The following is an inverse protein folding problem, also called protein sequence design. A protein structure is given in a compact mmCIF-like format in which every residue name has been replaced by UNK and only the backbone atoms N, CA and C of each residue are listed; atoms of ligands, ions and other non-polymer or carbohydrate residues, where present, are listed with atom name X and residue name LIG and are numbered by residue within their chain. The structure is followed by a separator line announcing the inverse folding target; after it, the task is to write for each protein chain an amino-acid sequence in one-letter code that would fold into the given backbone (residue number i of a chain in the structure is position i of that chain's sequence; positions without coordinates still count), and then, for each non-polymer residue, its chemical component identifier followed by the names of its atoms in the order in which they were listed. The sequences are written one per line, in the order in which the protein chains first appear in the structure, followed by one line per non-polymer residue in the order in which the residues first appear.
data_IF_682768649606
#
_entry.id   IF_682768649606
#
_cell.length_a   1.000
_cell.length_b   1.000
_cell.length_c   1.000
_cell.angle_alpha   90.00
_cell.angle_beta   90.00
_cell.angle_gamma   90.00
#
_symmetry.space_group_name_H-M   'P 1'
#
loop_
_entity.id
_entity.type
_entity.pdbx_description
1 polymer ?
#
# COMPACT_ATOMS: atom_id res chain seq x y z
N UNK A 1 -14.86 30.36 38.11
CA UNK A 1 -15.29 29.65 36.33
C UNK A 1 -15.14 30.26 35.74
N UNK A 2 -14.19 30.57 34.87
CA UNK A 2 -13.44 31.35 33.78
C UNK A 2 -13.59 30.11 32.85
N UNK A 3 -14.96 30.49 32.19
CA UNK A 3 -15.07 29.71 30.93
C UNK A 3 -14.23 30.62 29.77
N UNK A 4 -13.46 30.28 29.30
CA UNK A 4 -12.75 30.83 28.02
C UNK A 4 -13.57 30.53 27.34
N UNK A 5 -14.20 31.54 26.17
CA UNK A 5 -15.39 30.77 25.13
C UNK A 5 -13.94 30.94 23.79
N UNK A 6 -13.39 29.69 23.65
CA UNK A 6 -12.24 29.53 22.06
C UNK A 6 -13.86 30.29 21.50
N UNK A 7 -12.83 31.21 20.61
CA UNK A 7 -13.36 31.56 19.21
C UNK A 7 -13.30 30.59 18.54
N UNK A 8 -14.53 30.03 17.76
CA UNK A 8 -14.64 28.86 16.76
C UNK A 8 -14.07 29.42 15.27
N UNK A 9 -12.85 29.35 15.12
CA UNK A 9 -12.24 29.85 13.85
C UNK A 9 -12.87 29.18 12.84
N UNK A 10 -13.39 29.29 12.11
CA UNK A 10 -14.30 28.70 10.87
C UNK A 10 -13.19 28.84 9.50
N UNK A 11 -12.97 27.48 9.14
CA UNK A 11 -11.30 27.62 7.90
C UNK A 11 -12.68 26.95 6.68
N UNK A 12 -12.13 27.65 5.64
CA UNK A 12 -12.83 27.21 4.02
C UNK A 12 -11.76 26.66 3.38
N UNK A 13 -12.73 25.85 2.35
CA UNK A 13 -11.75 25.08 1.40
C UNK A 13 -10.63 24.14 2.02
N UNK A 14 -10.71 23.30 2.61
CA UNK A 14 -10.15 22.44 3.23
C UNK A 14 -9.78 21.06 2.66
N UNK A 15 -8.83 20.45 2.14
CA UNK A 15 -8.39 19.58 1.86
C UNK A 15 -8.70 18.39 3.08
N UNK A 16 -9.74 17.69 2.67
CA UNK A 16 -10.12 16.54 4.11
C UNK A 16 -9.44 15.28 3.73
N UNK A 17 -8.30 14.80 4.11
CA UNK A 17 -7.26 13.33 4.22
C UNK A 17 -7.87 12.46 5.05
N UNK A 18 -8.62 11.61 4.71
CA UNK A 18 -9.44 10.16 5.06
C UNK A 18 -8.22 8.88 5.54
N UNK A 19 -8.68 8.84 6.60
CA UNK A 19 -6.82 7.64 6.11
C UNK A 19 -7.67 6.76 7.61
N UNK A 20 -8.35 5.21 6.91
CA UNK A 20 -8.85 4.03 7.72
C UNK A 20 -7.38 3.55 8.33
N UNK A 21 -7.37 3.14 9.68
CA UNK A 21 -6.42 2.86 10.97
C UNK A 21 -7.17 1.78 11.34
N UNK A 22 -6.37 0.59 12.06
CA UNK A 22 -6.69 -0.50 12.83
C UNK A 22 -7.44 -1.55 11.77
N UNK A 23 -7.41 -1.58 10.77
CA UNK A 23 -8.57 -2.55 9.94
C UNK A 23 -9.37 -1.86 9.61
N UNK A 24 -10.05 -0.66 9.55
CA UNK A 24 -11.00 -0.04 9.02
C UNK A 24 -11.84 0.68 9.93
N UNK A 25 -11.56 0.37 11.23
CA UNK A 25 -12.12 0.30 12.48
C UNK A 25 -12.42 1.33 12.60
N UNK A 26 -11.21 2.21 13.29
CA UNK A 26 -10.76 3.79 13.00
C UNK A 26 -10.73 4.89 11.48
N UNK A 27 -11.37 6.04 12.00
CA UNK A 27 -11.71 6.52 10.61
C UNK A 27 -10.53 7.80 11.21
N UNK A 28 -9.29 8.08 11.02
CA UNK A 28 -8.84 9.66 10.99
C UNK A 28 -8.57 10.41 10.00
N UNK A 29 -9.74 12.01 10.29
CA UNK A 29 -9.54 12.92 9.25
C UNK A 29 -8.37 13.93 9.76
N UNK A 30 -8.05 13.64 8.76
CA UNK A 30 -6.60 15.02 8.79
C UNK A 30 -6.64 15.88 7.64
N UNK A 31 -6.43 17.43 8.39
CA UNK A 31 -6.74 18.60 7.88
C UNK A 31 -5.48 19.69 8.62
N UNK A 32 -5.26 20.30 7.27
CA UNK A 32 -4.40 21.29 7.42
C UNK A 32 -4.57 22.67 7.36
N UNK A 33 -5.09 23.71 8.59
CA UNK A 33 -6.22 24.75 8.17
C UNK A 33 -5.19 25.99 7.61
N UNK A 34 -3.74 25.73 8.07
CA UNK A 34 -3.32 27.06 7.99
C UNK A 34 -1.98 27.20 6.63
N UNK A 35 -1.17 25.93 6.90
CA UNK A 35 -0.27 25.82 5.19
C UNK A 35 -1.00 25.52 3.93
N UNK A 36 -0.26 26.49 3.03
CA UNK A 36 -0.71 25.99 1.74
C UNK A 36 0.43 26.27 0.90
N UNK A 37 0.70 25.39 -0.14
CA UNK A 37 -0.15 24.31 -0.69
C UNK A 37 -1.01 23.26 0.18
N UNK A 38 -1.88 22.75 0.43
CA UNK A 38 -2.54 21.71 1.34
C UNK A 38 -1.85 20.45 0.28
N UNK A 39 -1.31 19.85 0.72
CA UNK A 39 -0.69 18.78 0.01
C UNK A 39 -1.25 17.07 0.73
N UNK A 40 -1.25 16.05 0.22
CA UNK A 40 -1.60 15.09 0.13
C UNK A 40 -0.72 13.55 -0.38
N UNK A 41 -0.40 12.19 -0.29
CA UNK A 41 0.20 11.62 -0.61
C UNK A 41 -0.75 10.47 -0.37
N UNK A 42 -1.39 9.71 -1.70
CA UNK A 42 -1.99 8.18 -1.87
C UNK A 42 -1.42 7.49 -1.83
N UNK A 43 -1.28 6.85 -1.18
CA UNK A 43 -0.66 5.03 -1.56
C UNK A 43 -1.27 4.48 -2.71
N UNK A 44 -0.31 3.50 -3.33
CA UNK A 44 -0.75 2.83 -4.34
C UNK A 44 -1.71 1.81 -4.17
N UNK A 45 -2.87 1.90 -4.92
CA UNK A 45 -4.13 0.36 -4.54
C UNK A 45 -5.36 1.00 -3.91
N UNK A 46 -4.60 2.62 -2.97
CA UNK A 46 -5.69 3.15 -2.37
C UNK A 46 -7.52 3.35 -3.29
N UNK A 47 -6.91 4.13 -4.27
CA UNK A 47 -7.86 4.60 -5.18
C UNK A 47 -7.70 4.21 -6.54
N UNK A 48 -9.04 3.69 -6.96
CA UNK A 48 -9.30 3.18 -8.25
C UNK A 48 -8.96 4.34 -9.70
N UNK A 49 -8.03 4.06 -9.97
CA UNK A 49 -7.59 4.97 -11.44
C UNK A 49 -9.27 4.97 -12.39
N UNK A 50 -9.11 6.32 -12.40
CA UNK A 50 -10.45 7.15 -13.25
C UNK A 50 -9.97 8.06 -14.14
N UNK A 51 -9.93 7.51 -15.27
CA UNK A 51 -9.56 8.91 -16.61
C UNK A 51 -11.13 9.69 -16.96
N UNK A 52 -10.72 10.97 -16.35
CA UNK A 52 -11.79 11.54 -16.12
C UNK A 52 -11.61 12.02 -17.71
N UNK A 53 -10.36 12.60 -17.95
CA UNK A 53 -10.31 13.03 -19.35
C UNK A 53 -9.49 12.61 -20.03
N UNK A 54 -9.81 11.90 -20.99
CA UNK A 54 -8.86 10.90 -22.02
C UNK A 54 -8.00 12.10 -22.90
N UNK A 55 -8.33 13.46 -23.24
CA UNK A 55 -7.43 13.75 -24.14
C UNK A 55 -6.89 15.35 -23.16
N UNK A 56 -6.85 15.21 -22.12
CA UNK A 56 -6.05 15.74 -21.39
C UNK A 56 -4.54 15.75 -21.62
N UNK A 57 -3.76 17.02 -22.04
CA UNK A 57 -2.31 17.28 -22.42
C UNK A 57 -2.23 17.89 -21.40
N UNK A 58 -1.12 17.31 -20.23
CA UNK A 58 -0.05 17.94 -19.21
C UNK A 58 1.08 18.95 -20.06
N UNK A 59 1.22 20.24 -19.26
CA UNK A 59 2.42 20.72 -19.67
C UNK A 59 3.85 20.17 -18.80
N UNK A 60 4.92 19.49 -19.72
CA UNK A 60 5.67 18.49 -19.06
C UNK A 60 6.83 20.03 -19.50
N UNK A 61 7.63 20.66 -18.08
CA UNK A 61 8.51 21.58 -17.97
C UNK A 61 9.48 20.55 -17.14
N UNK A 62 10.95 20.50 -18.19
CA UNK A 62 11.77 20.54 -18.08
C UNK A 62 12.92 21.51 -17.38
N UNK A 63 13.14 21.51 -15.98
CA UNK A 63 13.83 22.14 -15.34
C UNK A 63 15.18 21.91 -15.22
N UNK A 64 16.03 23.10 -15.65
CA UNK A 64 17.54 22.94 -15.26
C UNK A 64 18.14 23.15 -14.23
N UNK A 65 18.41 22.02 -13.19
CA UNK A 65 18.63 22.52 -12.04
C UNK A 65 20.18 22.28 -11.53
N UNK A 66 21.06 22.46 -12.67
CA UNK A 66 22.14 23.47 -12.75
C UNK A 66 22.62 24.65 -12.21
N UNK A 67 21.30 25.02 -12.56
CA UNK A 67 21.33 26.75 -12.46
C UNK A 67 20.84 27.10 -10.82
N UNK A 68 20.61 25.76 -10.13
CA UNK A 68 19.90 26.25 -8.75
C UNK A 68 21.31 25.64 -7.76
N UNK A 69 21.35 24.42 -8.65
CA UNK A 69 22.09 23.12 -7.11
C UNK A 69 24.02 23.59 -7.78
N UNK A 70 25.00 24.03 -7.52
CA UNK A 70 26.11 23.92 -7.13
C UNK A 70 26.93 22.88 -6.67
N UNK A 71 28.54 22.56 -7.03
CA UNK A 71 29.03 21.11 -6.84
C UNK A 71 28.85 21.02 -5.58
N UNK A 72 29.26 22.13 -4.68
CA UNK A 72 29.34 22.66 -3.08
C UNK A 72 27.88 21.59 -2.27
N UNK A 73 26.81 21.76 -3.07
CA UNK A 73 25.54 21.62 -2.25
C UNK A 73 25.31 20.19 -2.27
N UNK A 74 26.52 18.98 -3.50
CA UNK A 74 26.20 17.58 -3.21
C UNK A 74 27.22 17.16 -2.34
N UNK A 75 26.99 17.22 -1.27
CA UNK A 75 27.65 16.55 -0.05
C UNK A 75 27.41 15.00 0.26
N UNK A 76 26.37 14.39 -0.74
CA UNK A 76 26.66 12.86 -0.66
C UNK A 76 26.29 12.44 -2.18
N UNK A 77 27.67 11.35 -2.62
CA UNK A 77 27.76 10.51 -3.83
C UNK A 77 26.67 9.43 -3.72
N UNK A 78 26.20 8.78 -4.35
CA UNK A 78 25.74 7.58 -4.46
C UNK A 78 26.77 6.48 -4.97
N UNK A 79 27.58 6.11 -4.56
CA UNK A 79 28.83 4.86 -4.90
C UNK A 79 28.57 3.96 -5.37
N UNK A 80 27.19 3.25 -5.18
CA UNK A 80 26.57 2.15 -5.77
C UNK A 80 24.79 2.05 -5.40
N UNK A 81 23.64 1.91 -6.91
CA UNK A 81 22.24 1.40 -6.52
C UNK A 81 22.60 0.00 -6.10
N UNK A 82 22.26 -0.40 -5.61
CA UNK A 82 21.69 -1.97 -5.40
C UNK A 82 20.14 -2.12 -5.56
N UNK A 83 19.31 -2.58 -6.32
CA UNK A 83 18.23 -2.46 -7.10
C UNK A 83 18.01 -4.39 -7.00
N UNK A 84 17.55 -4.61 -6.23
CA UNK A 84 17.02 -5.81 -5.93
C UNK A 84 15.50 -6.25 -7.18
N UNK A 85 15.33 -6.72 -7.85
CA UNK A 85 14.83 -7.29 -8.65
C UNK A 85 13.46 -7.74 -8.15
N UNK A 86 12.41 -7.26 -8.00
CA UNK A 86 11.03 -7.78 -7.38
C UNK A 86 10.72 -8.73 -7.85
N UNK A 87 11.28 -9.95 -7.52
CA UNK A 87 10.61 -10.97 -7.89
C UNK A 87 9.19 -11.23 -8.09
N UNK A 88 8.33 -10.74 -7.10
CA UNK A 88 7.03 -10.96 -6.65
C UNK A 88 6.42 -10.01 -6.26
N UNK A 89 5.02 -9.56 -7.50
CA UNK A 89 4.29 -8.19 -7.15
C UNK A 89 2.78 -8.86 -7.19
N UNK A 90 2.36 -8.96 -5.62
CA UNK A 90 1.35 -9.43 -5.08
C UNK A 90 0.47 -7.65 -4.97
N UNK A 91 0.91 -6.85 -5.07
CA UNK A 91 0.29 -5.72 -5.03
C UNK A 91 -1.05 -5.37 -6.59
N UNK A 92 -0.10 -5.52 -7.11
CA UNK A 92 -0.57 -5.46 -8.60
C UNK A 92 -2.22 -6.75 -9.01
N UNK A 93 -1.79 -7.76 -8.26
CA UNK A 93 -1.90 -9.06 -8.76
C UNK A 93 -3.87 -8.93 -8.69
N UNK A 94 -4.25 -9.53 -9.73
CA UNK A 94 -6.03 -9.27 -10.27
C UNK A 94 -6.56 -10.67 -9.07
N UNK A 95 -5.60 -11.67 -9.44
CA UNK A 95 -6.53 -13.06 -8.42
C UNK A 95 -4.74 -13.07 -7.55
N UNK A 96 -5.39 -13.27 -6.53
CA UNK A 96 -4.26 -14.34 -5.19
C UNK A 96 -4.79 -15.17 -4.91
N UNK A 97 -3.82 -16.50 -4.46
CA UNK A 97 -4.13 -17.66 -3.94
C UNK A 97 -3.46 -17.48 -2.76
N UNK A 98 -3.79 -17.20 -1.38
CA UNK A 98 -3.54 -16.92 -0.64
C UNK A 98 -3.27 -18.21 0.72
N UNK A 99 -2.07 -18.97 1.16
CA UNK A 99 -1.72 -20.07 2.04
C UNK A 99 -2.10 -19.31 3.64
N UNK A 100 -2.49 -20.49 4.65
CA UNK A 100 -2.20 -20.28 5.83
C UNK A 100 -1.35 -21.55 6.10
N UNK A 101 -1.60 -21.11 7.58
CA UNK A 101 -0.62 -22.09 8.81
C UNK A 101 -1.66 -23.66 8.22
N UNK A 102 -2.36 -23.28 8.32
CA UNK A 102 -3.25 -24.83 7.76
C UNK A 102 -3.36 -25.59 6.72
N UNK A 103 -2.67 -24.97 5.68
CA UNK A 103 -1.62 -25.96 4.10
C UNK A 103 -1.08 -27.21 5.03
N UNK A 104 -0.09 -27.01 6.07
CA UNK A 104 0.44 -27.83 6.67
C UNK A 104 1.84 -27.89 6.51
N UNK A 105 2.40 -27.63 5.26
CA UNK A 105 3.77 -27.91 4.88
C UNK A 105 4.10 -26.75 3.44
N UNK A 106 5.01 -26.51 3.59
CA UNK A 106 5.98 -26.41 2.21
C UNK A 106 5.36 -26.16 0.99
N UNK A 107 5.40 -28.05 0.52
CA UNK A 107 5.33 -28.92 -0.21
C UNK A 107 3.75 -28.74 -0.49
N UNK A 108 3.29 -28.41 0.32
CA UNK A 108 1.72 -28.27 -0.14
C UNK A 108 1.59 -27.03 -0.77
N UNK A 109 2.17 -25.92 -0.88
CA UNK A 109 2.13 -24.79 -0.88
C UNK A 109 2.37 -25.19 -2.48
N UNK A 110 2.88 -25.59 -3.37
CA UNK A 110 2.93 -26.26 -4.50
C UNK A 110 1.83 -26.23 -5.20
N UNK A 111 0.57 -26.90 -4.67
CA UNK A 111 -0.44 -26.82 -4.98
C UNK A 111 -1.62 -25.52 -5.09
N UNK A 112 -1.06 -23.91 -4.54
CA UNK A 112 -1.42 -22.97 -4.05
C UNK A 112 -1.03 -22.50 -5.74
N UNK A 113 0.47 -22.59 -5.74
CA UNK A 113 0.73 -22.11 -7.13
C UNK A 113 0.28 -22.23 -8.64
N UNK A 114 0.09 -24.00 -8.00
CA UNK A 114 -0.25 -24.55 -9.39
C UNK A 114 -1.58 -23.63 -9.95
N UNK A 115 -2.26 -23.53 -8.79
CA UNK A 115 -3.80 -23.11 -8.29
C UNK A 115 -3.85 -21.47 -9.50
N UNK A 116 -2.72 -21.38 -8.85
CA UNK A 116 -2.61 -19.48 -9.21
C UNK A 116 -2.41 -19.65 -10.53
N UNK A 117 -1.08 -20.37 -10.84
CA UNK A 117 -0.59 -20.37 -12.22
C UNK A 117 -1.93 -20.24 -13.41
N UNK A 118 -3.09 -21.72 -12.81
CA UNK A 118 -4.04 -21.71 -13.94
C UNK A 118 -5.05 -20.93 -14.04
N UNK A 119 -5.01 -20.07 -12.96
CA UNK A 119 -5.89 -18.55 -12.98
C UNK A 119 -5.19 -17.31 -13.39
N UNK A 120 -3.69 -17.23 -13.76
CA UNK A 120 -3.25 -16.21 -14.19
C UNK A 120 -3.44 -15.09 -13.01
N UNK A 121 -3.16 -15.53 -11.51
CA UNK A 121 -3.36 -14.81 -10.42
C UNK A 121 -1.60 -15.39 -9.81
N UNK A 122 -1.33 -14.51 -8.51
CA UNK A 122 0.36 -14.71 -7.70
C UNK A 122 -0.61 -15.64 -6.53
N UNK A 123 0.57 -16.43 -5.79
CA UNK A 123 0.15 -16.55 -4.43
C UNK A 123 0.67 -15.67 -3.48
N UNK A 124 0.15 -15.54 -2.60
CA UNK A 124 0.38 -15.06 -1.03
C UNK A 124 0.34 -15.87 0.14
N UNK A 125 0.84 -15.46 1.49
CA UNK A 125 0.68 -16.17 2.44
C UNK A 125 0.07 -15.31 4.09
N UNK A 126 -0.47 -16.26 4.77
CA UNK A 126 -0.41 -15.67 6.29
C UNK A 126 0.93 -15.36 7.05
N UNK A 127 1.29 -14.53 7.63
CA UNK A 127 2.21 -13.95 8.66
C UNK A 127 2.60 -15.63 9.23
N UNK A 128 1.74 -16.27 9.57
CA UNK A 128 2.08 -17.73 10.10
C UNK A 128 2.75 -18.54 9.54
N UNK A 129 2.26 -18.81 8.01
CA UNK A 129 2.60 -19.41 7.16
C UNK A 129 4.38 -18.70 6.52
N UNK A 130 4.28 -17.66 7.10
CA UNK A 130 5.57 -17.16 6.00
C UNK A 130 6.25 -17.67 7.65
N UNK A 131 6.04 -17.22 8.87
CA UNK A 131 7.37 -17.60 10.06
C UNK A 131 7.24 -19.03 10.01
N UNK A 132 6.44 -19.98 9.40
CA UNK A 132 6.63 -21.61 9.29
C UNK A 132 7.34 -21.36 8.16
N UNK A 133 7.97 -20.83 7.49
CA UNK A 133 8.59 -20.74 6.25
C UNK A 133 7.96 -21.57 5.00
N UNK A 134 6.93 -21.63 5.03
CA UNK A 134 5.82 -22.16 3.44
C UNK A 134 6.22 -20.92 2.70
N UNK A 135 6.28 -19.62 2.39
CA UNK A 135 6.55 -18.64 1.87
C UNK A 135 7.36 -17.53 2.22
N UNK A 136 7.74 -16.53 1.36
CA UNK A 136 9.02 -16.13 1.31
C UNK A 136 8.01 -14.70 2.16
N UNK A 137 8.83 -13.72 2.98
CA UNK A 137 8.27 -12.51 3.51
C UNK A 137 7.74 -11.56 2.65
N UNK A 138 7.92 -11.71 0.91
CA UNK A 138 7.75 -10.83 -0.28
C UNK A 138 6.13 -11.10 -0.48
N UNK A 139 5.45 -12.16 0.13
CA UNK A 139 4.49 -12.45 0.08
C UNK A 139 3.69 -12.78 0.91
N UNK A 140 3.76 -12.19 2.00
CA UNK A 140 2.80 -11.99 3.22
C UNK A 140 1.95 -10.99 3.29
N UNK A 141 0.74 -10.85 3.15
CA UNK A 141 -0.57 -10.58 3.44
C UNK A 141 -1.18 -10.07 4.63
N UNK A 142 -1.43 -8.38 4.97
CA UNK A 142 -2.40 -8.41 6.35
C UNK A 142 -1.48 -7.47 6.85
N UNK A 143 -1.66 -6.85 8.38
CA UNK A 143 -1.48 -5.58 8.73
C UNK A 143 -0.03 -5.27 9.16
N UNK A 144 0.80 -6.38 9.27
CA UNK A 144 2.10 -6.23 8.99
C UNK A 144 3.05 -6.81 7.69
N UNK A 145 2.07 -6.72 6.76
CA UNK A 145 2.91 -7.75 5.70
C UNK A 145 1.97 -6.61 4.22
N UNK A 146 2.00 -6.76 3.37
CA UNK A 146 1.47 -6.33 1.83
C UNK A 146 0.00 -6.30 2.22
N UNK A 147 -0.54 -5.00 1.74
CA UNK A 147 -1.83 -4.94 1.48
C UNK A 147 -2.13 -4.65 0.07
N UNK A 148 -3.12 -5.91 -0.16
CA UNK A 148 -3.82 -6.25 -1.58
C UNK A 148 -5.12 -6.07 -1.81
N UNK A 149 -5.50 -5.62 -3.24
CA UNK A 149 -6.52 -5.57 -3.73
C UNK A 149 -7.03 -6.41 -5.09
N UNK A 150 -7.41 -7.32 -5.24
CA UNK A 150 -6.87 -8.68 -5.98
C UNK A 150 -8.91 -8.87 -6.40
N UNK A 151 -9.12 -8.47 -7.82
CA UNK A 151 -10.36 -8.91 -8.22
C UNK A 151 -11.45 -10.12 -7.17
N UNK A 152 -10.52 -11.38 -7.58
CA UNK A 152 -10.34 -12.19 -6.75
C UNK A 152 -9.39 -12.39 -5.38
N UNK A 153 -10.12 -13.23 -4.31
CA UNK A 153 -9.06 -13.85 -3.43
C UNK A 153 -9.46 -15.03 -2.51
N UNK A 154 -9.08 -16.13 -2.94
CA UNK A 154 -8.59 -17.43 -2.14
C UNK A 154 -8.27 -17.64 -1.14
N UNK A 155 -8.65 -18.16 0.06
CA UNK A 155 -7.59 -18.21 1.50
C UNK A 155 -8.14 -19.64 1.43
N UNK A 156 -6.66 -20.12 1.70
CA UNK A 156 -6.75 -21.61 2.06
C UNK A 156 -6.15 -21.83 3.49
N UNK A 157 -6.38 -22.41 4.59
CA UNK A 157 -5.93 -22.85 5.31
C UNK A 157 -5.50 -21.61 6.48
N UNK A 158 -6.13 -20.40 6.12
CA UNK A 158 -6.53 -19.08 6.68
C UNK A 158 -7.30 -19.07 7.98
N UNK A 159 -7.16 -19.23 9.28
CA UNK A 159 -8.28 -18.59 9.95
C UNK A 159 -9.18 -17.32 9.69
N UNK A 160 -9.02 -16.13 9.38
CA UNK A 160 -9.40 -15.10 9.06
C UNK A 160 -9.27 -13.84 9.94
N UNK A 161 -8.45 -13.86 10.66
CA UNK A 161 -8.39 -13.06 12.04
C UNK A 161 -7.59 -11.72 11.42
N UNK A 162 -8.41 -10.75 12.12
CA UNK A 162 -8.31 -9.45 11.78
C UNK A 162 -7.00 -8.75 11.12
N UNK A 163 -5.70 -9.44 11.45
CA UNK A 163 -4.38 -9.22 11.14
C UNK A 163 -3.96 -9.51 9.78
N UNK A 164 -4.58 -10.68 9.21
CA UNK A 164 -4.58 -11.12 7.90
C UNK A 164 -5.70 -10.49 7.42
N UNK A 165 -7.15 -10.38 7.33
CA UNK A 165 -7.89 -9.27 6.49
C UNK A 165 -7.89 -7.79 6.95
N UNK A 166 -7.05 -7.60 7.38
CA UNK A 166 -7.13 -6.13 7.19
C UNK A 166 -5.71 -5.79 6.23
N UNK A 167 -5.41 -6.38 5.52
CA UNK A 167 -4.36 -6.97 4.35
C UNK A 167 -5.35 -6.78 3.12
N UNK A 168 -6.12 -7.38 3.17
CA UNK A 168 -6.87 -7.91 1.79
C UNK A 168 -8.71 -7.21 1.84
N UNK A 169 -9.28 -6.77 3.08
CA UNK A 169 -11.01 -5.81 2.70
C UNK A 169 -10.51 -4.51 2.66
N UNK A 170 -10.45 -4.20 1.57
CA UNK A 170 -10.38 -2.31 1.67
C UNK A 170 -10.98 -2.15 0.16
#
# INVERSE_FOLDING_TARGET
DHEEKKEEKVYQNLLYQIRPAFGGNIVATIVNPVCRPQMATVREGVMKREVVNKNYRGELKKIDVSAFIKPEDLAVEIIERHMEARKVDIKSAQIIVSGGYGVGSKENFAMLYELASLLGGEVAASRAAVDAGYAGHERQVGQTGVTVRPKLYIACGISGQIQHTAGMNQ
#
